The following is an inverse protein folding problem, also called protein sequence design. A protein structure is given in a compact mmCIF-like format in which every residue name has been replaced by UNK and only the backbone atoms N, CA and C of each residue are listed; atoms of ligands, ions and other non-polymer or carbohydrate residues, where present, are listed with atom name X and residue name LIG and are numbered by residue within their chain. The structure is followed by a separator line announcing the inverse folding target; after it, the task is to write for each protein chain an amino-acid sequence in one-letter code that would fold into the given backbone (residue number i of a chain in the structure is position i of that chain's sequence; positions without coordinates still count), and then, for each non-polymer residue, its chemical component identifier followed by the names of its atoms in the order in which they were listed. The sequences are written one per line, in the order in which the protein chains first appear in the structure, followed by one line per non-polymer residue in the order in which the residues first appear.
data_IF_675480428395
#
_entry.id   IF_675480428395
#
_cell.length_a   1.000
_cell.length_b   1.000
_cell.length_c   1.000
_cell.angle_alpha   90.00
_cell.angle_beta   90.00
_cell.angle_gamma   90.00
#
_symmetry.space_group_name_H-M   'P 1'
#
loop_
_entity.id
_entity.type
_entity.pdbx_description
1 polymer ?
#
# COMPACT_ATOMS: atom_id res chain seq x y z
N UNK A 1 -11.32 -19.72 16.37
CA UNK A 1 -11.81 -18.21 16.39
C UNK A 1 -10.65 -16.93 16.43
N UNK A 2 -9.35 -17.77 16.19
CA UNK A 2 -8.61 -16.58 16.40
C UNK A 2 -8.10 -15.98 15.21
N UNK A 3 -8.47 -16.10 13.74
CA UNK A 3 -8.72 -15.93 12.25
C UNK A 3 -9.12 -14.17 12.12
N UNK A 4 -9.92 -14.08 13.62
CA UNK A 4 -10.89 -12.29 13.01
C UNK A 4 -9.59 -11.15 13.54
N UNK A 5 -9.01 -11.78 14.95
CA UNK A 5 -8.39 -10.80 15.56
C UNK A 5 -7.26 -10.33 15.06
N UNK A 6 -6.97 -11.28 13.90
CA UNK A 6 -5.57 -10.79 13.12
C UNK A 6 -5.38 -10.03 12.24
N UNK A 7 -6.85 -9.75 11.73
CA UNK A 7 -6.68 -9.16 10.68
C UNK A 7 -6.75 -7.17 10.76
N UNK A 8 -6.43 -6.17 9.65
CA UNK A 8 -5.77 -4.98 9.92
C UNK A 8 -7.51 -4.21 9.37
N UNK A 9 -7.50 -3.34 10.13
CA UNK A 9 -8.16 -2.16 9.97
C UNK A 9 -8.17 -0.69 9.23
N UNK A 10 -8.45 -0.26 8.35
CA UNK A 10 -8.14 1.19 7.57
C UNK A 10 -8.57 2.08 8.97
N UNK A 11 -7.65 2.55 9.08
CA UNK A 11 -8.03 3.90 10.36
C UNK A 11 -7.84 4.92 9.19
N UNK A 12 -8.87 5.82 9.71
CA UNK A 12 -9.11 7.13 9.20
C UNK A 12 -8.88 8.48 9.97
N UNK A 13 -7.75 9.60 10.04
CA UNK A 13 -8.57 10.52 10.83
C UNK A 13 -9.29 11.75 10.18
N UNK A 14 -9.68 12.88 10.61
CA UNK A 14 -10.49 13.39 10.13
C UNK A 14 -11.36 12.85 8.52
N UNK A 15 -11.75 11.38 8.61
CA UNK A 15 -11.73 10.84 7.02
C UNK A 15 -10.81 10.89 6.29
N UNK A 16 -9.54 11.04 6.61
CA UNK A 16 -8.32 10.92 5.70
C UNK A 16 -7.76 9.31 5.91
N UNK A 17 -7.45 8.80 5.26
CA UNK A 17 -6.47 7.35 5.15
C UNK A 17 -4.94 7.74 6.30
N UNK A 18 -4.84 7.34 7.72
CA UNK A 18 -3.60 7.74 8.05
C UNK A 18 -3.10 6.43 8.59
N UNK A 19 -3.47 5.23 8.96
CA UNK A 19 -2.59 4.00 8.95
C UNK A 19 -3.57 2.36 9.41
N UNK A 20 -2.86 1.52 8.86
CA UNK A 20 -3.76 0.29 8.84
C UNK A 20 -3.01 -0.37 11.04
N UNK A 21 -4.54 -0.59 11.63
CA UNK A 21 -4.41 -0.98 12.61
C UNK A 21 -4.45 -2.83 13.04
N UNK A 22 -4.58 -3.50 14.09
CA UNK A 22 -5.21 -4.63 14.41
C UNK A 22 -6.55 -4.29 14.34
N UNK A 23 -7.25 -5.33 14.20
CA UNK A 23 -8.91 -5.26 14.89
C UNK A 23 -9.11 -5.09 16.24
N UNK A 24 -7.88 -5.59 17.11
CA UNK A 24 -8.48 -5.68 17.95
C UNK A 24 -7.47 -4.31 19.29
N UNK A 25 -6.96 -3.78 18.41
CA UNK A 25 -6.92 -2.67 18.94
C UNK A 25 -7.92 -1.60 18.55
N UNK A 26 -8.24 -1.71 17.45
CA UNK A 26 -9.61 -0.99 17.06
C UNK A 26 -10.69 -0.82 17.86
N UNK A 27 -11.17 -2.08 18.07
CA UNK A 27 -12.35 -2.55 18.98
C UNK A 27 -12.11 -1.87 20.61
N UNK A 28 -10.70 -2.06 21.37
CA UNK A 28 -10.00 -1.22 22.48
C UNK A 28 -10.64 0.18 22.44
N UNK A 29 -10.27 0.69 21.37
CA UNK A 29 -10.07 2.08 21.37
C UNK A 29 -12.17 2.58 21.35
N UNK A 30 -12.65 1.85 20.56
CA UNK A 30 -14.42 1.95 20.47
C UNK A 30 -14.53 1.64 21.39
N UNK A 31 -14.49 0.83 22.26
CA UNK A 31 -15.06 0.40 23.66
C UNK A 31 -14.82 1.89 24.41
N UNK A 32 -13.48 2.29 24.65
CA UNK A 32 -13.59 3.86 25.26
C UNK A 32 -13.92 4.80 24.61
N UNK A 33 -14.58 5.19 23.43
CA UNK A 33 -14.89 6.30 23.29
C UNK A 33 -14.41 6.73 21.94
N UNK A 34 -13.03 6.43 22.10
CA UNK A 34 -11.92 6.95 21.14
C UNK A 34 -11.83 6.45 19.46
N UNK A 35 -12.89 5.77 19.81
CA UNK A 35 -12.96 5.70 17.72
C UNK A 35 -14.61 4.81 17.43
N UNK A 36 -14.70 5.14 16.26
CA UNK A 36 -16.05 4.86 15.89
C UNK A 36 -16.25 4.07 14.47
N UNK A 37 -16.88 3.00 14.51
CA UNK A 37 -16.44 2.06 13.05
C UNK A 37 -17.53 2.80 12.22
N UNK A 38 -17.03 2.56 10.91
CA UNK A 38 -17.43 2.90 10.04
C UNK A 38 -18.02 1.81 8.75
N UNK A 39 -19.40 2.31 8.45
CA UNK A 39 -20.21 1.14 7.73
C UNK A 39 -19.98 1.36 6.11
N UNK A 40 -19.34 -0.20 6.14
CA UNK A 40 -18.79 0.19 4.62
C UNK A 40 -19.52 0.25 3.17
N UNK A 41 -20.35 0.62 3.41
CA UNK A 41 -21.50 1.06 2.37
C UNK A 41 -21.81 2.04 2.31
N UNK A 42 -22.60 2.51 4.04
CA UNK A 42 -23.17 3.81 3.80
C UNK A 42 -22.34 4.88 4.53
N UNK A 43 -21.02 4.72 4.69
CA UNK A 43 -20.09 5.45 5.20
C UNK A 43 -20.57 6.04 6.95
N UNK A 44 -21.86 5.58 7.60
CA UNK A 44 -22.36 6.06 8.74
C UNK A 44 -21.17 5.83 9.66
N UNK A 45 -21.14 6.55 10.68
CA UNK A 45 -20.16 6.03 11.97
C UNK A 45 -20.78 5.88 12.73
N UNK A 46 -20.47 4.96 13.64
CA UNK A 46 -21.33 3.91 14.76
C UNK A 46 -20.13 4.23 16.02
N UNK A 47 -20.84 4.24 17.16
CA UNK A 47 -20.01 3.84 18.15
C UNK A 47 -20.22 2.40 18.13
N UNK A 48 -19.16 1.91 19.83
CA UNK A 48 -19.29 0.62 19.28
C UNK A 48 -20.81 -0.09 19.93
N UNK A 49 -21.41 0.28 20.86
CA UNK A 49 -22.71 -0.26 21.57
C UNK A 49 -23.63 -0.01 20.42
N UNK A 50 -23.70 0.95 19.51
CA UNK A 50 -24.56 1.16 18.09
C UNK A 50 -24.40 0.16 16.87
N UNK A 51 -22.78 -0.49 16.81
CA UNK A 51 -22.46 -1.37 16.11
C UNK A 51 -23.04 -2.77 16.46
N UNK A 52 -22.90 -2.95 17.62
CA UNK A 52 -22.98 -4.15 18.31
C UNK A 52 -24.66 -4.13 18.09
N UNK A 53 -25.65 -3.61 18.37
CA UNK A 53 -26.77 -3.45 18.10
C UNK A 53 -27.27 -3.49 17.19
N UNK A 54 -26.94 -2.71 15.90
CA UNK A 54 -27.33 -2.40 14.69
C UNK A 54 -27.03 -4.16 13.87
N UNK A 55 -26.50 -5.35 14.30
CA UNK A 55 -25.80 -6.26 13.68
C UNK A 55 -25.67 -6.06 11.94
N UNK A 56 -24.73 -5.43 11.71
CA UNK A 56 -24.48 -5.18 10.39
C UNK A 56 -23.85 -6.75 9.90
N UNK A 57 -24.74 -6.75 8.65
CA UNK A 57 -24.02 -8.19 8.12
C UNK A 57 -22.96 -7.88 7.25
N UNK A 58 -21.82 -8.69 7.77
CA UNK A 58 -20.45 -8.77 7.42
C UNK A 58 -19.79 -10.47 7.13
N UNK A 59 -18.95 -10.53 6.63
CA UNK A 59 -18.98 -11.84 6.29
C UNK A 59 -17.69 -12.41 7.30
N UNK A 60 -17.40 -11.52 8.41
CA UNK A 60 -17.03 -11.93 9.49
C UNK A 60 -17.37 -11.41 10.69
N UNK A 61 -17.35 -12.24 11.25
CA UNK A 61 -18.15 -11.91 12.89
C UNK A 61 -16.97 -12.40 14.21
N UNK A 62 -17.27 -11.93 15.43
CA UNK A 62 -16.64 -12.07 16.61
C UNK A 62 -17.63 -12.55 17.59
N UNK A 63 -18.13 -14.03 17.96
CA UNK A 63 -18.96 -14.48 18.89
C UNK A 63 -18.55 -15.01 20.27
N UNK A 64 -19.23 -14.30 21.03
CA UNK A 64 -18.94 -14.38 22.59
C UNK A 64 -20.46 -14.64 23.24
N UNK A 65 -20.58 -15.70 24.11
CA UNK A 65 -22.40 -16.06 24.93
C UNK A 65 -22.89 -14.80 25.24
N UNK A 66 -21.87 -13.54 24.79
CA UNK A 66 -23.13 -12.07 25.49
C UNK A 66 -23.02 -10.90 24.05
N UNK A 67 -21.82 -11.19 22.59
CA UNK A 67 -21.92 -10.31 22.25
C UNK A 67 -22.02 -10.83 20.86
N UNK A 68 -22.34 -10.63 19.69
CA UNK A 68 -21.83 -10.42 18.37
C UNK A 68 -21.56 -9.46 17.36
N UNK A 69 -20.34 -9.35 17.33
CA UNK A 69 -19.20 -8.24 16.52
C UNK A 69 -19.21 -8.33 14.77
N UNK A 70 -19.38 -7.80 14.34
CA UNK A 70 -19.27 -7.74 12.95
C UNK A 70 -17.93 -7.19 13.07
N UNK A 71 -16.84 -7.57 12.51
CA UNK A 71 -15.30 -7.08 12.14
C UNK A 71 -15.75 -6.24 11.71
N UNK A 72 -15.22 -4.97 12.17
CA UNK A 72 -15.06 -3.17 11.57
C UNK A 72 -14.18 -3.42 10.27
N UNK A 73 -14.54 -3.13 9.30
CA UNK A 73 -13.14 -3.27 7.94
C UNK A 73 -12.18 -1.54 8.21
N UNK A 74 -13.48 -0.53 9.01
CA UNK A 74 -13.01 0.60 8.65
C UNK A 74 -13.26 1.79 10.15
N UNK A 75 -12.07 2.50 10.45
CA UNK A 75 -12.72 2.70 11.87
C UNK A 75 -12.23 4.36 11.81
N UNK A 76 -13.25 5.28 12.60
CA UNK A 76 -12.83 6.67 12.31
C UNK A 76 -12.25 6.81 13.93
N UNK A 77 -10.93 7.46 14.18
CA UNK A 77 -10.30 7.97 15.40
C UNK A 77 -10.12 9.53 15.20
N UNK A 78 -10.77 10.35 16.31
CA UNK A 78 -10.86 11.24 16.52
C UNK A 78 -9.83 11.78 17.86
N UNK A 79 -8.42 12.58 17.00
CA UNK A 79 -7.67 13.33 18.20
C UNK A 79 -6.30 13.19 17.84
N UNK A 80 -5.40 13.51 18.25
CA UNK A 80 -3.96 14.27 18.02
C UNK A 80 -3.13 12.80 18.57
N UNK A 81 -3.93 11.60 18.22
CA UNK A 81 -2.99 10.50 19.26
C UNK A 81 -2.07 10.23 17.97
N UNK A 82 -1.11 10.16 18.61
CA UNK A 82 0.21 9.61 17.52
C UNK A 82 -0.16 7.93 17.45
N UNK A 83 -0.98 7.34 17.49
CA UNK A 83 -1.36 5.69 17.41
C UNK A 83 -1.17 5.36 16.02
N UNK A 84 -0.38 6.03 14.98
CA UNK A 84 -0.11 5.12 13.91
C UNK A 84 1.31 4.34 14.41
N UNK A 85 1.09 3.08 13.93
CA UNK A 85 2.13 2.33 14.45
C UNK A 85 3.68 2.36 13.68
N UNK A 86 4.74 2.76 13.83
CA UNK A 86 5.89 2.29 13.28
C UNK A 86 6.56 1.34 12.53
N UNK A 87 5.75 1.65 11.42
CA UNK A 87 6.18 0.42 10.40
C UNK A 87 7.29 1.01 9.18
N UNK A 88 8.65 0.21 9.57
CA UNK A 88 9.58 0.63 9.06
C UNK A 88 9.22 -0.77 7.00
N UNK A 89 9.53 0.66 6.44
CA UNK A 89 9.57 -0.85 5.17
C UNK A 89 11.27 -0.51 4.94
N UNK A 90 11.88 -2.04 4.93
CA UNK A 90 13.65 -2.19 4.97
C UNK A 90 13.37 -1.63 3.62
N UNK A 91 14.91 -1.05 2.54
CA UNK A 91 14.97 -1.29 1.30
C UNK A 91 15.46 -2.34 0.89
N UNK A 92 14.64 -3.07 -0.23
CA UNK A 92 15.20 -4.48 -0.40
C UNK A 92 14.51 -4.63 -2.15
N UNK A 93 15.04 -5.15 -3.20
CA UNK A 93 14.71 -5.16 -4.46
C UNK A 93 13.33 -5.59 -4.63
N UNK A 94 12.95 -6.85 -3.70
CA UNK A 94 11.20 -7.11 -3.59
C UNK A 94 10.49 -5.77 -3.34
N UNK A 95 10.82 -5.26 -2.21
CA UNK A 95 10.00 -3.90 -2.19
C UNK A 95 10.10 -2.77 -3.50
N UNK A 96 11.10 -2.63 -3.71
CA UNK A 96 11.08 -1.74 -5.10
C UNK A 96 9.98 -2.13 -6.17
N UNK A 97 9.94 -3.80 -6.37
CA UNK A 97 9.55 -4.17 -7.22
C UNK A 97 7.90 -4.48 -7.10
N UNK A 98 7.53 -4.26 -5.91
CA UNK A 98 6.13 -4.35 -4.97
C UNK A 98 5.77 -2.78 -5.60
N UNK A 99 6.15 -1.64 -5.18
CA UNK A 99 6.12 -0.45 -5.09
C UNK A 99 5.80 0.04 -6.41
N UNK A 100 6.84 -0.41 -7.55
CA UNK A 100 6.53 -0.70 -8.77
C UNK A 100 5.54 -1.32 -9.22
N UNK A 101 4.94 -1.81 -8.80
CA UNK A 101 4.09 -3.09 -9.38
C UNK A 101 4.03 -3.85 -10.38
N UNK A 102 5.96 -4.40 -10.33
CA UNK A 102 6.72 -5.47 -10.81
C UNK A 102 6.29 -4.71 -12.64
N UNK A 103 6.40 -3.26 -12.99
CA UNK A 103 6.23 -3.18 -14.06
C UNK A 103 7.44 -2.24 -14.18
N UNK A 104 7.99 -1.51 -15.79
CA UNK A 104 9.04 -1.02 -16.09
C UNK A 104 8.90 0.07 -16.31
N UNK A 105 9.09 1.12 -15.06
CA UNK A 105 8.84 2.51 -14.62
C UNK A 105 9.36 3.15 -15.91
N UNK A 106 9.73 3.27 -16.87
CA UNK A 106 10.32 3.45 -18.51
C UNK A 106 9.33 3.27 -19.25
N UNK A 107 9.02 2.10 -20.03
CA UNK A 107 8.05 1.65 -21.39
C UNK A 107 7.18 1.17 -20.72
N UNK A 108 6.55 1.46 -19.51
CA UNK A 108 5.27 0.48 -18.64
C UNK A 108 5.33 -1.34 -19.06
N UNK A 109 6.38 -1.94 -19.66
CA UNK A 109 6.00 -3.26 -19.70
C UNK A 109 5.97 -4.29 -18.42
N UNK A 110 5.27 -4.95 -18.39
CA UNK A 110 4.51 -5.11 -17.13
C UNK A 110 5.06 -6.54 -16.83
N UNK A 111 5.11 -7.70 -15.45
CA UNK A 111 5.97 -8.74 -15.36
C UNK A 111 5.31 -9.57 -16.49
N UNK A 112 4.18 -9.60 -16.45
CA UNK A 112 3.25 -10.51 -17.58
C UNK A 112 4.35 -10.64 -19.20
N UNK A 113 4.09 -9.69 -19.46
CA UNK A 113 4.42 -8.82 -21.11
C UNK A 113 6.06 -9.49 -20.78
N UNK A 114 6.93 -9.31 -19.85
CA UNK A 114 8.55 -9.20 -20.06
C UNK A 114 8.32 -10.71 -19.92
N UNK A 115 7.95 -11.42 -19.29
CA UNK A 115 7.90 -12.98 -19.14
C UNK A 115 7.82 -13.28 -20.60
N UNK A 116 6.59 -13.27 -21.16
CA UNK A 116 6.18 -13.39 -22.54
C UNK A 116 7.09 -13.14 -23.59
N UNK A 117 7.76 -12.08 -23.78
CA UNK A 117 8.69 -11.75 -24.59
C UNK A 117 10.12 -12.64 -24.21
N UNK A 118 10.56 -12.65 -22.76
CA UNK A 118 11.52 -14.19 -22.76
C UNK A 118 11.07 -15.35 -23.09
N UNK A 119 9.86 -15.87 -23.18
CA UNK A 119 9.37 -17.28 -23.37
C UNK A 119 9.86 -17.19 -25.23
N UNK A 120 9.99 -16.30 -25.73
CA UNK A 120 9.34 -15.65 -27.22
C UNK A 120 11.34 -15.22 -27.32
N UNK A 121 12.13 -15.75 -26.96
CA UNK A 121 13.48 -15.56 -26.79
C UNK A 121 14.09 -14.36 -26.74
N UNK A 122 13.60 -13.12 -26.58
CA UNK A 122 14.24 -12.17 -26.28
C UNK A 122 14.89 -11.84 -25.11
N UNK A 123 16.02 -11.50 -24.79
CA UNK A 123 16.94 -11.51 -23.19
C UNK A 123 16.32 -10.28 -22.58
N UNK A 124 15.44 -10.32 -22.04
CA UNK A 124 14.72 -9.54 -21.28
C UNK A 124 14.42 -9.97 -20.58
N UNK A 125 14.82 -9.13 -18.84
CA UNK A 125 14.39 -9.61 -17.20
C UNK A 125 13.93 -7.70 -16.80
N UNK A 126 13.28 -8.10 -15.88
CA UNK A 126 13.01 -7.05 -14.49
C UNK A 126 14.05 -7.04 -13.88
N UNK A 127 14.60 -5.74 -14.04
CA UNK A 127 15.87 -5.60 -13.20
C UNK A 127 15.85 -4.01 -12.51
N UNK A 128 16.79 -3.34 -11.69
CA UNK A 128 16.47 -2.51 -11.12
C UNK A 128 17.50 -1.07 -11.42
N UNK A 129 17.04 -0.18 -11.76
CA UNK A 129 17.84 1.26 -12.57
C UNK A 129 17.95 2.41 -11.18
N UNK A 130 18.85 2.98 -11.26
CA UNK A 130 19.17 4.44 -10.56
C UNK A 130 18.91 5.35 -11.40
N UNK A 131 17.71 6.35 -11.12
CA UNK A 131 17.53 8.07 -11.50
C UNK A 131 19.00 7.97 -11.77
N UNK A 132 19.71 8.62 -10.85
CA UNK A 132 20.81 9.21 -10.66
C UNK A 132 21.72 8.01 -10.56
N UNK A 133 22.73 8.10 -11.74
CA UNK A 133 23.55 7.20 -11.71
C UNK A 133 24.86 6.90 -10.51
N UNK A 134 25.15 5.59 -10.56
CA UNK A 134 25.93 5.36 -9.13
C UNK A 134 27.70 6.36 -9.39
N UNK A 135 27.63 6.46 -10.43
CA UNK A 135 28.93 6.87 -11.22
C UNK A 135 28.78 8.72 -10.88
N UNK A 136 27.41 8.67 -10.71
CA UNK A 136 26.88 10.58 -10.36
C UNK A 136 26.86 10.70 -8.64
N UNK A 137 27.30 9.77 -8.37
CA UNK A 137 26.79 9.96 -6.72
C UNK A 137 25.53 9.84 -6.53
N UNK A 138 24.66 8.57 -7.13
CA UNK A 138 23.55 8.31 -6.88
C UNK A 138 23.55 7.50 -5.16
N UNK A 139 22.40 7.21 -4.65
CA UNK A 139 22.26 6.87 -3.50
C UNK A 139 22.04 4.82 -3.86
N UNK A 140 22.93 4.22 -3.67
CA UNK A 140 22.46 2.79 -3.92
C UNK A 140 21.44 2.05 -3.30
N UNK A 141 20.65 2.33 -2.38
CA UNK A 141 19.76 1.56 -1.20
C UNK A 141 18.80 3.00 -1.08
N UNK A 142 18.21 3.41 -2.12
CA UNK A 142 16.73 4.86 -1.65
C UNK A 142 16.02 4.09 -2.76
N UNK A 143 14.64 4.40 -1.96
CA UNK A 143 13.58 4.32 -3.00
C UNK A 143 13.06 5.64 -3.46
N UNK A 144 13.84 6.38 -3.03
CA UNK A 144 13.70 7.74 -3.82
C UNK A 144 14.35 8.20 -5.07
N UNK A 145 15.81 6.54 -5.71
CA UNK A 145 16.15 6.94 -6.71
C UNK A 145 17.01 5.51 -7.48
N UNK A 146 15.98 4.59 -6.72
CA UNK A 146 15.45 3.58 -7.26
C UNK A 146 14.64 2.81 -7.56
N UNK A 147 13.93 2.51 -8.99
CA UNK A 147 13.30 1.89 -9.75
C UNK A 147 13.47 0.82 -10.80
N UNK A 148 12.16 0.23 -10.69
CA UNK A 148 12.21 -1.24 -11.47
C UNK A 148 11.91 -0.73 -12.88
N UNK A 149 12.78 -1.45 -13.85
CA UNK A 149 13.23 -0.92 -14.92
C UNK A 149 13.37 -2.41 -15.79
N UNK A 150 12.98 -2.59 -16.99
CA UNK A 150 12.99 -3.72 -17.48
C UNK A 150 14.90 -3.63 -18.17
N UNK A 151 15.16 -4.93 -18.43
CA UNK A 151 16.90 -4.77 -18.82
C UNK A 151 17.07 -4.30 -20.07
N UNK A 152 16.19 -3.93 -21.19
CA UNK A 152 16.39 -2.96 -22.19
C UNK A 152 16.41 -1.73 -22.23
N UNK A 153 15.01 -1.34 -21.29
CA UNK A 153 15.60 -0.02 -20.84
C UNK A 153 16.93 0.38 -19.87
N UNK A 154 16.98 -0.53 -19.03
CA UNK A 154 18.16 -0.02 -18.02
C UNK A 154 19.48 0.10 -19.16
N UNK A 155 19.65 -0.79 -19.78
CA UNK A 155 20.95 -1.01 -21.16
C UNK A 155 20.40 -0.33 -21.67
N UNK A 156 19.90 0.42 -22.35
CA UNK A 156 19.69 2.31 -23.50
C UNK A 156 20.30 2.95 -22.17
N UNK A 157 19.58 3.20 -21.28
CA UNK A 157 19.95 4.49 -20.06
C UNK A 157 20.89 4.48 -19.90
N UNK A 158 22.00 3.66 -19.30
CA UNK A 158 23.03 3.21 -18.98
C UNK A 158 23.09 4.64 -17.74
N UNK A 159 24.58 5.32 -18.60
CA UNK A 159 25.31 6.34 -17.08
C UNK A 159 24.60 7.49 -17.36
N UNK A 160 23.27 7.90 -18.84
CA UNK A 160 22.62 9.07 -19.00
C UNK A 160 21.78 9.29 -17.82
N UNK A 161 21.51 10.68 -17.85
CA UNK A 161 20.75 11.67 -17.13
C UNK A 161 19.43 10.87 -17.12
N UNK A 162 18.24 10.80 -16.43
CA UNK A 162 17.04 10.28 -16.44
C UNK A 162 16.33 10.91 -17.25
N UNK A 163 16.12 12.20 -17.16
CA UNK A 163 15.74 13.54 -17.96
C UNK A 163 15.78 13.85 -18.81
N UNK A 164 16.88 13.36 -19.73
CA UNK A 164 17.69 13.17 -20.88
C UNK A 164 17.21 12.17 -21.84
N UNK A 165 17.52 10.57 -21.07
CA UNK A 165 17.12 9.46 -21.17
C UNK A 165 15.46 9.46 -21.61
N UNK A 166 14.61 10.20 -20.94
CA UNK A 166 12.81 10.12 -21.09
C UNK A 166 12.83 11.01 -22.05
N UNK A 167 13.40 12.17 -22.50
CA UNK A 167 13.71 12.86 -23.09
C UNK A 167 13.62 11.98 -24.61
N UNK A 168 14.57 10.97 -24.65
CA UNK A 168 15.23 11.10 -26.30
C UNK A 168 14.05 9.72 -26.58
N UNK A 169 13.82 8.77 -25.59
CA UNK A 169 12.79 7.95 -25.67
C UNK A 169 11.16 8.52 -25.60
N UNK A 170 11.11 9.45 -25.49
CA UNK A 170 9.44 9.59 -25.13
C UNK A 170 8.63 9.15 -23.90
N UNK A 171 9.85 9.02 -22.75
CA UNK A 171 8.90 8.60 -21.65
C UNK A 171 8.78 9.65 -20.64
N UNK A 172 7.94 9.31 -19.91
CA UNK A 172 7.63 9.93 -18.70
C UNK A 172 9.14 9.88 -17.58
N UNK A 173 9.54 10.60 -16.77
CA UNK A 173 10.29 11.09 -16.01
C UNK A 173 9.86 10.36 -14.44
N UNK A 174 10.14 8.82 -14.14
CA UNK A 174 9.89 8.30 -13.34
C UNK A 174 9.70 9.14 -11.65
N UNK A 175 8.62 9.30 -10.73
CA UNK A 175 8.63 9.95 -9.46
C UNK A 175 8.35 8.73 -8.61
N UNK A 176 9.33 7.99 -7.95
CA UNK A 176 9.14 6.95 -6.91
C UNK A 176 8.72 7.09 -5.98
N UNK A 177 7.83 7.10 -5.29
CA UNK A 177 7.87 7.47 -4.01
C UNK A 177 8.37 6.78 -2.55
N UNK A 178 8.58 7.07 -1.59
CA UNK A 178 8.98 6.43 -0.39
C UNK A 178 8.13 5.83 0.06
N UNK A 179 8.66 4.47 0.35
CA UNK A 179 7.10 3.92 1.30
C UNK A 179 7.00 4.55 2.50
N UNK A 180 8.06 4.72 3.14
CA UNK A 180 8.13 5.08 4.64
C UNK A 180 7.52 6.15 4.88
N UNK A 181 7.24 7.25 3.67
CA UNK A 181 6.42 8.27 4.07
C UNK A 181 5.31 8.15 4.51
N UNK A 182 4.67 7.22 3.84
CA UNK A 182 2.95 6.43 3.85
C UNK A 182 3.12 4.37 3.99
N UNK A 183 3.79 4.54 5.01
CA UNK A 183 4.03 2.82 4.68
C UNK A 183 2.59 1.94 5.02
N UNK A 184 1.22 2.35 5.58
CA UNK A 184 0.02 1.84 5.36
C UNK A 184 -0.22 1.64 3.65
N UNK A 185 0.07 2.19 3.17
CA UNK A 185 -0.18 3.04 1.36
C UNK A 185 0.85 1.77 0.59
N UNK A 186 1.64 1.75 1.25
CA UNK A 186 2.58 0.79 0.78
C UNK A 186 2.31 -0.71 0.85
N UNK A 187 1.46 -1.14 2.06
CA UNK A 187 1.03 -2.53 2.77
C UNK A 187 -0.13 -2.93 1.92
N UNK A 188 -1.22 -1.30 1.66
CA UNK A 188 -2.07 -1.58 0.54
C UNK A 188 -2.19 -2.08 -0.28
N UNK A 189 -1.26 -1.61 -1.68
CA UNK A 189 -1.02 -1.59 -2.83
C UNK A 189 -0.28 -3.24 -2.76
N UNK A 190 0.36 -3.89 -1.95
CA UNK A 190 1.19 -4.82 -1.46
C UNK A 190 0.39 -6.53 -1.43
N UNK A 191 -1.16 -6.15 -1.20
CA UNK A 191 -1.87 -7.17 -0.22
C UNK A 191 -3.23 -7.10 -0.57
N UNK A 192 -3.57 -7.86 -0.97
CA UNK A 192 -5.23 -8.15 -1.36
C UNK A 192 -5.83 -7.05 0.63
N UNK A 193 -7.16 -6.28 -0.30
CA UNK A 193 -7.41 -5.47 1.08
C UNK A 193 -9.20 -5.44 0.79
N UNK A 194 -10.22 -4.64 1.80
CA UNK A 194 -11.32 -5.17 1.38
C UNK A 194 -11.96 -4.00 0.13
N UNK A 195 -12.83 -4.48 -0.40
CA UNK A 195 -13.23 -3.66 -1.41
C UNK A 195 -13.94 -2.16 -0.62
N UNK A 196 -14.74 -1.81 0.48
CA UNK A 196 -14.79 -0.98 1.27
C UNK A 196 -13.85 -0.01 1.06
N UNK A 197 -12.35 -0.14 0.91
CA UNK A 197 -11.31 0.87 1.46
C UNK A 197 -10.94 1.93 -0.37
N UNK A 198 -11.45 0.96 -1.10
CA UNK A 198 -10.95 1.73 -2.34
C UNK A 198 -11.33 3.26 -2.51
N UNK A 199 -12.44 3.46 -1.66
CA UNK A 199 -13.20 4.87 -2.09
C UNK A 199 -12.10 5.82 -1.21
N UNK A 200 -11.58 5.81 -0.31
CA UNK A 200 -10.26 6.27 0.24
C UNK A 200 -9.13 6.06 0.11
N UNK A 201 -8.45 5.25 -0.77
CA UNK A 201 -7.73 4.75 -1.21
C UNK A 201 -7.45 5.59 -3.09
N UNK A 202 -8.73 6.19 -3.72
CA UNK A 202 -8.28 7.06 -5.32
C UNK A 202 -8.18 8.43 -5.17
N UNK A 203 -7.86 9.06 -3.80
CA UNK A 203 -7.34 10.24 -3.69
C UNK A 203 -5.88 10.59 -3.81
#
# INVERSE_FOLDING_TARGET
MGLAISRECLVLNRWVPSCLNSVEHVINKAINGHAKFIHPKTLDPYTFWEWVAKGIEHDCVIETPRIRLDVPEIALIDGNSDDRPRIFIPYSRQNVYRRDNYTCQYCGATRKEIRERAENGEKIVLSLDHLVPKSRGGKLKSFSNVVAACSVCNTAKDNMDVEEFCKLYGYEVPKPFNPNVAPWAFKIMTKTHPKSWEQFLRR
#
